data_IF_190066847155
#
_entry.id   IF_190066847155
#
_cell.length_a   1.000
_cell.length_b   1.000
_cell.length_c   1.000
_cell.angle_alpha   90.00
_cell.angle_beta   90.00
_cell.angle_gamma   90.00
#
_symmetry.space_group_name_H-M   'P 1'
#
loop_
_entity.id
_entity.type
_entity.pdbx_description
1 polymer ?
#
# COMPACT_ATOMS: atom_id res chain seq x y z
N UNK A 1 -27.86 -72.58 -16.38
CA UNK A 1 -28.07 -71.23 -16.31
C UNK A 1 -27.31 -70.82 -14.28
N UNK A 2 -26.08 -70.64 -14.31
CA UNK A 2 -25.72 -69.86 -13.36
C UNK A 2 -25.19 -68.41 -13.36
N UNK A 3 -25.93 -67.49 -13.10
CA UNK A 3 -25.96 -66.32 -12.70
C UNK A 3 -24.96 -65.85 -11.78
N UNK A 4 -23.46 -65.48 -12.51
CA UNK A 4 -22.48 -64.84 -11.64
C UNK A 4 -22.72 -63.21 -11.28
N UNK A 5 -23.22 -63.18 -9.75
CA UNK A 5 -23.58 -61.56 -9.28
C UNK A 5 -22.01 -61.41 -8.62
N UNK A 6 -21.07 -60.91 -9.13
CA UNK A 6 -19.74 -60.08 -8.32
C UNK A 6 -20.75 -58.81 -7.40
N UNK A 7 -19.90 -58.65 -6.11
CA UNK A 7 -20.64 -58.13 -5.04
C UNK A 7 -19.29 -56.80 -5.51
N UNK A 8 -19.98 -55.67 -5.61
CA UNK A 8 -19.40 -54.17 -5.60
C UNK A 8 -18.54 -53.95 -4.25
N UNK A 9 -17.51 -53.73 -4.37
CA UNK A 9 -16.94 -53.16 -3.23
C UNK A 9 -16.65 -51.66 -3.06
N UNK A 10 -17.42 -51.00 -2.07
CA UNK A 10 -17.83 -49.63 -1.58
C UNK A 10 -16.31 -49.72 -1.20
N UNK A 11 -15.09 -48.97 -1.66
CA UNK A 11 -14.22 -48.41 -1.00
C UNK A 11 -14.44 -47.33 -0.35
N UNK A 12 -14.59 -47.36 1.13
CA UNK A 12 -14.56 -46.05 1.65
C UNK A 12 -13.37 -44.90 1.42
N UNK A 13 -13.96 -43.92 1.11
CA UNK A 13 -13.09 -42.78 0.56
C UNK A 13 -12.25 -42.13 2.26
N UNK A 14 -12.82 -42.22 3.02
CA UNK A 14 -11.88 -42.10 4.52
C UNK A 14 -10.59 -42.60 4.51
N UNK A 15 -10.54 -43.87 3.87
CA UNK A 15 -9.36 -44.29 4.07
C UNK A 15 -8.01 -43.73 3.40
N UNK A 16 -8.76 -43.01 2.25
CA UNK A 16 -7.18 -41.92 1.91
C UNK A 16 -6.85 -41.19 2.62
N UNK A 17 -7.66 -40.83 3.53
CA UNK A 17 -7.13 -39.24 4.15
C UNK A 17 -6.27 -39.60 5.13
N UNK A 18 -6.31 -41.05 5.48
CA UNK A 18 -5.73 -41.83 6.68
C UNK A 18 -4.36 -42.07 6.77
N UNK A 19 -4.44 -42.42 5.15
CA UNK A 19 -2.97 -43.03 4.75
C UNK A 19 -2.23 -41.84 4.09
N UNK A 20 -2.66 -41.06 3.69
CA UNK A 20 -1.58 -39.53 3.74
C UNK A 20 -1.45 -38.79 4.92
N UNK A 21 -1.58 -39.23 5.73
CA UNK A 21 -1.24 -38.68 7.49
C UNK A 21 -0.04 -39.36 7.80
N UNK A 22 0.09 -40.57 7.46
CA UNK A 22 1.62 -41.81 8.02
C UNK A 22 2.58 -41.65 6.74
N UNK A 23 2.46 -40.28 6.20
CA UNK A 23 3.95 -40.74 5.18
C UNK A 23 4.85 -39.20 5.85
N UNK A 24 6.13 -39.66 5.91
CA UNK A 24 7.15 -38.36 6.71
C UNK A 24 7.29 -37.31 5.56
N UNK A 25 6.87 -37.66 4.27
CA UNK A 25 6.71 -36.57 4.00
C UNK A 25 5.65 -35.23 3.62
N UNK A 26 4.54 -35.91 4.11
CA UNK A 26 3.29 -35.33 4.60
C UNK A 26 3.05 -35.08 5.57
N UNK A 27 3.98 -35.14 6.48
CA UNK A 27 4.27 -34.78 8.24
C UNK A 27 4.45 -33.02 7.74
N UNK A 28 5.68 -33.05 6.89
CA UNK A 28 6.42 -31.70 6.52
C UNK A 28 5.46 -31.02 5.87
N UNK A 29 4.27 -31.21 5.19
CA UNK A 29 3.64 -30.29 4.69
C UNK A 29 2.74 -29.77 5.72
N UNK A 30 1.77 -30.41 6.80
CA UNK A 30 0.80 -30.33 7.77
C UNK A 30 2.03 -29.19 8.74
N UNK A 31 3.31 -29.39 9.08
CA UNK A 31 3.72 -28.57 9.94
C UNK A 31 3.82 -27.25 9.09
N UNK A 32 4.82 -27.27 7.64
CA UNK A 32 4.28 -25.63 6.91
C UNK A 32 3.17 -25.42 7.27
N UNK A 33 1.85 -25.88 6.72
CA UNK A 33 0.23 -25.54 6.50
C UNK A 33 0.14 -25.18 7.95
N UNK A 34 0.27 -25.19 9.34
CA UNK A 34 0.43 -24.56 10.33
C UNK A 34 1.14 -23.31 10.51
N UNK A 35 2.08 -23.32 10.18
CA UNK A 35 3.64 -21.94 10.10
C UNK A 35 2.92 -20.82 9.19
N UNK A 36 2.36 -21.44 7.50
CA UNK A 36 2.13 -20.53 6.82
C UNK A 36 0.99 -19.43 6.90
N UNK A 37 -0.08 -19.53 7.72
CA UNK A 37 -0.96 -18.47 8.29
C UNK A 37 -0.63 -17.60 8.73
N UNK A 38 0.42 -17.97 9.78
CA UNK A 38 1.49 -17.12 10.57
C UNK A 38 2.12 -15.65 10.02
N UNK A 39 3.02 -16.44 9.20
CA UNK A 39 4.16 -15.80 7.87
C UNK A 39 2.73 -14.94 7.00
N UNK A 40 1.99 -15.49 6.49
CA UNK A 40 1.08 -14.52 5.50
C UNK A 40 0.85 -13.69 6.18
N UNK A 41 0.29 -13.69 7.31
CA UNK A 41 0.23 -12.13 8.28
C UNK A 41 1.18 -11.31 9.12
N UNK A 42 2.04 -11.72 9.19
CA UNK A 42 3.85 -11.11 9.09
C UNK A 42 4.12 -10.45 8.12
N UNK A 43 3.61 -11.41 6.84
CA UNK A 43 4.39 -11.06 5.60
C UNK A 43 3.70 -9.40 5.21
N UNK A 44 2.13 -9.66 5.08
CA UNK A 44 1.04 -9.01 4.93
C UNK A 44 1.07 -7.51 5.94
N UNK A 45 1.15 -7.82 6.67
CA UNK A 45 1.78 -6.37 8.12
C UNK A 45 2.70 -5.74 7.58
N UNK A 46 4.13 -6.32 7.06
CA UNK A 46 5.23 -5.60 6.80
C UNK A 46 4.91 -4.99 5.45
N UNK A 47 4.23 -5.51 4.53
CA UNK A 47 4.22 -5.07 3.37
C UNK A 47 2.89 -3.80 3.27
N UNK A 48 2.06 -3.92 4.47
CA UNK A 48 1.37 -2.63 4.47
C UNK A 48 1.84 -1.54 5.31
N UNK A 49 2.80 -1.88 6.03
CA UNK A 49 4.05 -0.98 7.14
C UNK A 49 4.61 -0.50 5.78
N UNK A 50 5.29 -1.25 4.75
CA UNK A 50 6.62 -0.67 3.84
C UNK A 50 5.48 0.52 2.57
N UNK A 51 4.34 0.07 2.70
CA UNK A 51 3.27 1.22 1.57
C UNK A 51 2.90 2.54 2.56
N UNK A 52 2.65 2.23 3.60
CA UNK A 52 2.28 3.21 4.79
C UNK A 52 3.48 4.06 5.02
N UNK A 53 4.42 3.63 4.99
CA UNK A 53 6.12 4.57 4.82
C UNK A 53 6.33 5.35 4.03
N UNK A 54 6.24 4.40 3.02
CA UNK A 54 6.63 5.22 1.16
C UNK A 54 5.54 6.72 1.50
N UNK A 55 4.07 6.40 1.68
CA UNK A 55 2.85 7.22 1.73
C UNK A 55 3.95 8.99 2.66
N UNK A 56 4.42 8.47 3.68
CA UNK A 56 4.42 9.27 4.53
C UNK A 56 5.84 9.84 4.05
N UNK A 57 7.02 9.55 3.67
CA UNK A 57 8.17 9.83 3.26
C UNK A 57 8.24 11.08 1.90
N UNK A 58 7.11 10.10 1.10
CA UNK A 58 6.58 10.85 -0.56
C UNK A 58 6.06 12.43 -0.02
N UNK A 59 5.01 12.53 0.70
CA UNK A 59 4.17 13.35 1.59
C UNK A 59 5.41 14.82 2.38
N UNK A 60 6.56 13.84 2.83
CA UNK A 60 7.20 14.85 3.78
C UNK A 60 8.43 15.33 2.76
N UNK A 61 8.59 14.86 1.56
CA UNK A 61 9.33 15.16 0.76
C UNK A 61 8.68 16.35 0.07
N UNK A 62 7.76 16.15 -0.42
CA UNK A 62 6.70 16.65 -1.21
C UNK A 62 6.85 18.29 -0.85
N UNK A 63 6.22 18.24 0.77
CA UNK A 63 5.89 19.23 1.53
C UNK A 63 7.05 20.39 1.44
N UNK A 64 8.51 19.59 1.80
CA UNK A 64 9.67 20.17 1.88
C UNK A 64 10.09 20.77 0.74
N UNK A 65 9.61 20.45 -0.44
CA UNK A 65 10.02 20.81 -1.45
C UNK A 65 8.84 22.12 -2.26
N UNK A 66 7.65 21.75 -1.56
CA UNK A 66 6.93 23.32 -1.93
C UNK A 66 7.37 24.23 -1.15
N UNK A 67 7.49 24.21 0.29
CA UNK A 67 8.52 24.83 1.51
C UNK A 67 9.48 25.30 0.87
N UNK A 68 10.56 24.73 -0.07
CA UNK A 68 11.33 25.55 -0.30
C UNK A 68 11.56 26.38 -1.93
N UNK A 69 10.45 26.06 -2.53
CA UNK A 69 9.70 26.92 -3.55
C UNK A 69 9.59 28.01 -3.24
N UNK A 70 8.76 28.44 -2.29
CA UNK A 70 8.14 29.59 -1.88
C UNK A 70 9.46 30.40 -0.74
N UNK A 71 10.48 29.73 -0.28
CA UNK A 71 11.61 30.58 -0.05
C UNK A 71 12.10 31.19 -1.58
N UNK A 72 12.09 30.57 -2.39
CA UNK A 72 12.99 30.83 -3.30
C UNK A 72 11.99 32.15 -4.48
N UNK A 73 10.78 31.71 -4.51
CA UNK A 73 9.57 32.05 -5.67
C UNK A 73 9.88 33.72 -5.59
N UNK A 74 9.42 34.60 -6.49
CA UNK A 74 9.35 35.46 -6.52
C UNK A 74 8.09 36.38 -6.03
N UNK A 75 7.91 37.06 -4.99
CA UNK A 75 6.60 37.32 -4.42
C UNK A 75 5.90 37.88 -5.38
N UNK A 76 5.11 37.33 -5.43
CA UNK A 76 3.83 37.47 -6.38
C UNK A 76 2.55 36.13 -6.37
N UNK A 77 1.11 36.59 -6.74
CA UNK A 77 0.18 36.00 -6.07
C UNK A 77 -0.08 34.69 -7.22
N UNK A 78 1.02 34.29 -7.92
CA UNK A 78 0.87 32.58 -8.33
C UNK A 78 1.95 31.61 -7.97
N UNK A 79 2.76 32.10 -6.94
CA UNK A 79 3.90 31.40 -6.01
C UNK A 79 3.62 30.19 -5.54
N UNK A 80 2.32 30.83 -4.65
CA UNK A 80 1.43 29.30 -3.52
C UNK A 80 0.85 28.47 -4.05
N UNK A 81 -0.14 28.60 -5.82
CA UNK A 81 -0.53 28.14 -6.37
C UNK A 81 0.49 26.60 -6.95
N UNK A 82 1.24 27.53 -7.22
CA UNK A 82 2.38 26.69 -7.63
C UNK A 82 3.13 25.78 -7.18
N UNK A 83 3.18 26.41 -5.31
CA UNK A 83 3.98 25.41 -4.43
C UNK A 83 2.79 24.40 -4.23
N UNK A 84 1.78 24.64 -4.13
CA UNK A 84 0.53 23.87 -3.76
C UNK A 84 0.59 22.59 -5.14
N UNK A 85 0.42 22.62 -6.27
CA UNK A 85 0.82 22.13 -7.26
C UNK A 85 2.05 21.47 -7.13
N UNK A 86 3.39 21.88 -6.44
CA UNK A 86 4.50 21.08 -6.63
C UNK A 86 4.26 19.94 -5.31
N UNK A 87 3.68 20.46 -4.55
CA UNK A 87 3.30 19.29 -3.41
C UNK A 87 2.30 18.05 -3.88
N UNK A 88 1.22 18.40 -4.69
CA UNK A 88 0.33 17.79 -4.65
C UNK A 88 0.94 16.46 -6.22
N UNK A 89 1.39 17.02 -7.36
CA UNK A 89 2.12 16.70 -8.32
C UNK A 89 2.91 16.89 -8.76
N UNK A 90 3.89 16.95 -8.25
CA UNK A 90 5.59 17.15 -8.27
C UNK A 90 6.02 17.93 -9.19
N UNK A 91 4.93 18.80 -10.25
CA UNK A 91 5.44 19.95 -10.96
C UNK A 91 4.64 20.66 -10.37
N UNK A 92 5.08 22.29 -11.03
CA UNK A 92 4.22 23.64 -11.01
C UNK A 92 3.18 23.51 -12.02
N UNK A 93 2.98 22.92 -12.85
CA UNK A 93 1.63 22.88 -13.82
C UNK A 93 0.50 22.49 -13.44
N UNK A 94 0.95 20.93 -12.57
CA UNK A 94 -0.63 20.76 -11.87
C UNK A 94 -1.09 19.87 -12.55
N UNK A 95 -0.11 19.04 -13.58
CA UNK A 95 -0.93 18.27 -14.34
C UNK A 95 -0.44 16.45 -13.87
N UNK A 96 -0.63 15.73 -14.33
CA UNK A 96 -0.77 14.19 -13.80
C UNK A 96 -1.44 13.66 -13.09
N UNK A 97 -1.05 12.37 -12.36
CA UNK A 97 -1.48 11.96 -10.96
C UNK A 97 -0.83 12.39 -9.74
N UNK A 98 -1.83 12.44 -8.87
CA UNK A 98 -1.21 12.95 -8.15
C UNK A 98 0.10 12.38 -7.23
N UNK A 99 1.02 12.73 -6.44
CA UNK A 99 2.62 11.85 -5.93
C UNK A 99 1.69 10.87 -4.49
N UNK A 100 0.46 10.87 -4.35
CA UNK A 100 0.06 10.07 -3.36
C UNK A 100 -1.47 9.87 -3.65
N UNK A 101 -1.54 8.38 -3.91
CA UNK A 101 -3.35 8.36 -4.07
C UNK A 101 -4.49 9.07 -3.43
N UNK A 102 -5.49 9.75 -3.77
CA UNK A 102 -6.64 10.29 -3.11
C UNK A 102 -5.77 11.49 -2.69
N UNK A 103 -4.69 12.22 -2.66
CA UNK A 103 -3.89 13.45 -2.79
C UNK A 103 -4.24 14.37 -3.85
N UNK A 104 -5.40 15.51 -3.46
CA UNK A 104 -5.72 16.96 -4.31
C UNK A 104 -5.50 17.98 -3.81
N UNK A 105 -5.67 19.19 -4.58
CA UNK A 105 -5.02 20.50 -4.29
C UNK A 105 -6.26 20.59 -3.10
N UNK A 106 -7.49 20.28 -2.61
CA UNK A 106 -8.27 20.65 -1.63
C UNK A 106 -7.36 20.35 -0.50
N UNK A 107 -6.68 19.14 -0.35
CA UNK A 107 -6.03 18.64 0.82
C UNK A 107 -4.93 19.24 1.56
N UNK A 108 -3.93 20.42 0.46
CA UNK A 108 -3.06 21.15 0.73
C UNK A 108 -3.22 22.24 0.46
N UNK A 109 -2.62 23.27 1.71
CA UNK A 109 -2.44 25.12 1.54
C UNK A 109 -1.08 25.40 1.62
N UNK A 110 -0.82 26.47 0.20
CA UNK A 110 0.62 26.80 0.63
C UNK A 110 0.30 28.23 0.43
N UNK A 111 0.77 28.99 1.40
CA UNK A 111 1.06 30.36 1.46
C UNK A 111 2.23 30.86 1.95
N UNK A 112 2.78 31.88 1.14
CA UNK A 112 3.64 32.68 1.40
C UNK A 112 3.82 33.39 2.71
N UNK A 113 4.64 33.44 3.21
CA UNK A 113 4.40 34.82 4.48
C UNK A 113 3.95 35.96 3.33
N UNK A 114 3.24 36.86 3.35
CA UNK A 114 2.67 37.87 3.11
C UNK A 114 3.74 38.85 4.31
N UNK A 115 4.27 39.73 3.69
CA UNK A 115 5.29 40.89 4.39
C UNK A 115 3.48 41.73 4.73
N UNK A 116 3.02 41.78 5.75
CA UNK A 116 2.31 42.97 6.32
C UNK A 116 2.79 44.35 6.47
N UNK A 117 2.35 44.64 5.22
CA UNK A 117 2.60 45.79 5.12
C UNK A 117 2.17 46.67 6.10
N UNK A 118 2.90 46.90 7.13
CA UNK A 118 3.01 47.83 8.73
C UNK A 118 2.60 49.12 8.31
N UNK A 119 1.28 49.22 7.90
CA UNK A 119 1.15 50.90 7.55
C UNK A 119 1.41 51.75 9.19
N UNK A 120 2.64 51.76 9.00
CA UNK A 120 2.91 52.85 9.95
C UNK A 120 4.47 53.83 9.18
N UNK A 121 3.40 54.84 8.66
CA UNK A 121 4.21 56.04 8.27
C UNK A 121 5.00 56.17 7.07
#
# INVERSE_FOLDING_TARGET
MRSIVRPFSIVSPFSLVRRFARSERGTQLVELAIVLPVLLVLFGATAEFGRFFYTYQTLTKATRVGARYLTTAPTGGTADGKAQNLVVYGNTAGTGDPVVYGLSSANVRARSAARSSSSWR
#
